data_IF_504309590288
#
_entry.id   IF_504309590288
#
_cell.length_a   1.000
_cell.length_b   1.000
_cell.length_c   1.000
_cell.angle_alpha   90.00
_cell.angle_beta   90.00
_cell.angle_gamma   90.00
#
_symmetry.space_group_name_H-M   'P 1'
#
loop_
_entity.id
_entity.type
_entity.pdbx_description
1 polymer ?
#
# COMPACT_ATOMS: atom_id res chain seq x y z
N UNK A 1 22.91 -44.12 72.58
CA UNK A 1 21.71 -45.25 72.81
C UNK A 1 21.09 -44.94 71.81
N UNK A 2 21.10 -46.06 70.46
CA UNK A 2 20.03 -46.71 70.24
C UNK A 2 19.61 -45.72 68.66
N UNK A 3 19.05 -46.27 67.60
CA UNK A 3 19.33 -47.85 67.27
C UNK A 3 19.22 -47.59 65.52
N UNK A 4 19.68 -48.45 64.83
CA UNK A 4 20.13 -48.82 63.12
C UNK A 4 18.87 -49.59 62.96
N UNK A 5 18.66 -48.75 62.21
CA UNK A 5 17.34 -49.39 60.83
C UNK A 5 18.26 -49.36 59.20
N UNK A 6 18.50 -50.47 58.94
CA UNK A 6 19.03 -50.31 57.49
C UNK A 6 17.32 -51.03 57.26
N UNK A 7 17.35 -50.43 55.77
CA UNK A 7 16.66 -51.23 54.54
C UNK A 7 17.19 -50.62 53.33
N UNK A 8 17.42 -52.17 53.01
CA UNK A 8 17.83 -52.69 51.59
C UNK A 8 16.18 -51.86 50.71
N UNK A 9 16.86 -51.02 49.81
CA UNK A 9 16.44 -50.51 48.51
C UNK A 9 17.00 -51.78 47.23
N UNK A 10 16.25 -52.40 46.95
CA UNK A 10 16.14 -52.86 45.79
C UNK A 10 16.51 -52.32 44.60
N UNK A 11 17.64 -52.41 43.98
CA UNK A 11 17.74 -51.62 42.62
C UNK A 11 16.99 -51.84 41.43
N UNK A 12 15.70 -51.54 41.46
CA UNK A 12 14.92 -52.26 40.09
C UNK A 12 15.54 -51.35 38.49
N UNK A 13 16.12 -51.77 37.85
CA UNK A 13 17.12 -51.52 36.66
C UNK A 13 15.63 -51.93 35.59
N UNK A 14 14.62 -50.15 35.92
CA UNK A 14 13.82 -50.34 34.69
C UNK A 14 14.91 -49.79 33.33
N UNK A 15 14.75 -50.85 32.85
CA UNK A 15 15.45 -50.03 31.29
C UNK A 15 13.96 -49.88 30.20
N UNK A 16 14.16 -48.55 30.69
CA UNK A 16 13.16 -47.41 30.01
C UNK A 16 14.16 -47.54 28.40
N UNK A 17 13.29 -48.59 27.58
CA UNK A 17 13.53 -48.45 25.77
C UNK A 17 12.98 -46.94 25.42
N UNK A 18 13.87 -46.19 25.35
CA UNK A 18 13.57 -44.86 24.92
C UNK A 18 13.56 -44.86 23.40
N UNK A 19 11.89 -45.89 22.93
CA UNK A 19 11.54 -45.60 21.62
C UNK A 19 11.43 -43.82 21.33
N UNK A 20 12.92 -43.21 20.97
CA UNK A 20 12.73 -42.30 20.21
C UNK A 20 11.71 -42.15 18.74
N UNK A 21 10.54 -41.60 19.30
CA UNK A 21 9.57 -41.38 18.39
C UNK A 21 10.63 -40.46 17.58
N UNK A 22 10.61 -41.09 15.99
CA UNK A 22 11.28 -39.98 15.31
C UNK A 22 9.88 -39.08 15.04
N UNK A 23 9.94 -37.91 15.27
CA UNK A 23 8.80 -37.02 15.27
C UNK A 23 8.74 -36.39 13.81
N UNK A 24 7.82 -37.25 13.19
CA UNK A 24 7.47 -37.29 11.94
C UNK A 24 7.88 -35.60 11.46
N UNK A 25 8.62 -35.09 10.32
CA UNK A 25 8.48 -34.09 10.02
C UNK A 25 7.65 -33.35 10.06
N UNK A 26 7.45 -31.95 10.42
CA UNK A 26 6.29 -31.24 10.53
C UNK A 26 5.72 -30.57 9.43
N UNK A 27 4.15 -31.39 8.88
CA UNK A 27 3.85 -30.89 7.86
C UNK A 27 3.62 -29.67 7.24
N UNK A 28 3.53 -28.79 8.28
CA UNK A 28 3.19 -27.42 8.09
C UNK A 28 4.27 -26.40 7.17
N UNK A 29 4.17 -25.79 6.42
CA UNK A 29 4.59 -24.78 5.85
C UNK A 29 6.06 -24.09 5.98
N UNK A 30 6.85 -24.71 6.13
CA UNK A 30 8.48 -23.71 7.05
C UNK A 30 8.63 -22.62 5.72
N UNK A 31 8.32 -21.38 5.86
CA UNK A 31 8.44 -20.14 5.25
C UNK A 31 8.87 -19.33 5.95
N UNK A 32 9.25 -19.75 7.48
CA UNK A 32 9.90 -18.79 8.40
C UNK A 32 11.42 -19.08 8.27
N UNK A 33 12.46 -18.51 8.02
CA UNK A 33 13.35 -18.12 7.77
C UNK A 33 13.94 -18.34 6.16
N UNK A 34 13.19 -18.30 5.20
CA UNK A 34 13.15 -17.96 3.66
C UNK A 34 12.93 -16.52 3.76
N UNK A 35 11.74 -16.00 4.09
CA UNK A 35 11.54 -14.24 4.24
C UNK A 35 12.76 -13.77 5.45
N UNK A 36 13.57 -13.15 5.41
CA UNK A 36 14.26 -13.06 6.10
C UNK A 36 15.49 -11.14 6.20
N UNK A 37 15.65 -10.57 6.55
CA UNK A 37 16.21 -9.44 6.52
C UNK A 37 17.45 -9.35 5.43
N UNK A 38 18.06 -10.35 4.85
CA UNK A 38 18.85 -10.65 3.79
C UNK A 38 18.07 -11.01 2.92
N UNK A 39 16.29 -10.83 2.62
CA UNK A 39 15.25 -10.78 1.16
C UNK A 39 15.88 -9.69 0.83
N UNK A 40 16.29 -9.78 -1.00
CA UNK A 40 16.52 -8.84 -1.73
C UNK A 40 15.62 -8.54 -2.81
N UNK A 41 15.13 -9.55 -3.74
CA UNK A 41 14.32 -9.68 -4.62
C UNK A 41 12.82 -10.46 -4.46
N UNK A 42 12.21 -9.60 -4.85
CA UNK A 42 10.25 -10.26 -4.73
C UNK A 42 9.91 -9.89 -6.13
N UNK A 43 9.21 -11.06 -6.50
CA UNK A 43 8.29 -11.20 -7.96
C UNK A 43 7.50 -11.70 -7.99
N UNK A 44 5.96 -10.80 -7.89
CA UNK A 44 4.89 -11.43 -8.17
C UNK A 44 4.16 -11.16 -9.63
N UNK A 45 3.34 -12.65 -9.74
CA UNK A 45 3.01 -12.44 -11.13
C UNK A 45 0.91 -12.86 -10.68
N UNK A 46 0.15 -12.38 -11.48
CA UNK A 46 -1.38 -11.95 -11.46
C UNK A 46 -1.34 -12.45 -13.35
N UNK A 47 -2.91 -12.82 -13.23
CA UNK A 47 -3.28 -12.56 -15.24
C UNK A 47 -2.61 -11.38 -15.76
N UNK A 48 -2.67 -10.44 -15.31
CA UNK A 48 -2.71 -9.16 -15.59
C UNK A 48 -1.24 -8.73 -16.14
N UNK A 49 -0.28 -8.71 -14.76
CA UNK A 49 1.13 -8.29 -14.91
C UNK A 49 2.20 -9.06 -14.18
N UNK A 50 3.21 -9.02 -14.24
CA UNK A 50 4.45 -9.77 -13.52
C UNK A 50 5.36 -8.08 -12.92
N UNK A 51 5.49 -8.52 -11.72
CA UNK A 51 5.76 -6.72 -10.72
C UNK A 51 7.27 -7.34 -10.05
N UNK A 52 8.10 -6.75 -10.25
CA UNK A 52 9.56 -6.92 -9.86
C UNK A 52 10.03 -6.14 -8.66
N UNK A 53 10.57 -6.80 -7.90
CA UNK A 53 11.00 -5.50 -6.51
C UNK A 53 12.46 -6.20 -6.30
N UNK A 54 13.12 -4.71 -6.09
CA UNK A 54 14.55 -5.30 -5.46
C UNK A 54 14.54 -4.11 -3.97
N UNK A 55 15.51 -4.68 -3.43
CA UNK A 55 16.33 -3.45 -2.31
C UNK A 55 17.53 -2.70 -2.85
N UNK A 56 17.03 -1.89 -2.79
CA UNK A 56 18.37 -0.79 -3.11
C UNK A 56 19.20 -0.52 -1.70
N UNK A 57 20.55 0.26 -1.70
CA UNK A 57 21.40 0.31 -0.68
C UNK A 57 21.23 1.07 0.45
N UNK A 58 20.15 1.54 0.82
CA UNK A 58 19.39 1.76 1.95
C UNK A 58 18.47 0.78 2.45
N UNK A 59 17.98 -0.69 1.82
CA UNK A 59 17.39 -1.86 2.11
C UNK A 59 15.80 -1.16 1.63
N UNK A 60 15.52 -0.18 1.34
CA UNK A 60 14.44 0.37 0.58
C UNK A 60 14.09 -0.71 -0.84
N UNK A 61 12.46 -0.97 -0.46
CA UNK A 61 12.23 -1.62 -1.59
C UNK A 61 12.16 -0.59 -2.90
N UNK A 62 12.29 -0.80 -4.32
CA UNK A 62 11.59 -0.49 -5.24
C UNK A 62 11.30 -1.60 -6.57
N UNK A 63 10.97 -0.94 -7.42
CA UNK A 63 10.47 -1.40 -8.72
C UNK A 63 11.46 -1.59 -9.53
N UNK A 64 11.38 -2.68 -9.96
CA UNK A 64 12.95 -2.62 -11.01
C UNK A 64 12.79 -2.35 -12.47
N UNK A 65 11.62 -1.80 -13.17
CA UNK A 65 11.10 -1.19 -14.49
C UNK A 65 11.23 -0.23 -14.19
N UNK A 66 10.66 0.67 -13.07
CA UNK A 66 11.02 2.27 -12.56
C UNK A 66 11.50 2.16 -11.12
N UNK A 67 12.78 2.42 -11.01
CA UNK A 67 13.28 2.94 -9.62
C UNK A 67 13.16 4.19 -9.12
N UNK A 68 12.63 4.90 -9.69
CA UNK A 68 12.23 6.21 -9.75
C UNK A 68 10.44 6.49 -8.42
N UNK A 69 10.06 5.78 -9.04
CA UNK A 69 8.21 5.39 -8.36
C UNK A 69 8.53 5.13 -6.87
N UNK A 70 8.18 6.05 -5.90
CA UNK A 70 8.01 5.58 -4.27
C UNK A 70 7.04 4.47 -4.10
N UNK A 71 7.52 3.54 -3.92
CA UNK A 71 6.76 2.45 -3.51
C UNK A 71 6.52 2.64 -1.63
N UNK A 72 5.42 2.30 -1.41
CA UNK A 72 4.65 2.41 0.05
C UNK A 72 5.66 1.27 0.66
N UNK A 73 6.73 1.80 1.61
CA UNK A 73 7.30 0.47 1.92
C UNK A 73 6.23 -0.04 3.14
N UNK A 74 5.02 0.22 3.46
CA UNK A 74 4.82 -0.36 4.40
C UNK A 74 3.86 -1.72 3.96
N UNK A 75 3.02 -1.49 2.91
CA UNK A 75 2.58 -2.59 1.87
C UNK A 75 3.92 -3.13 1.32
N UNK A 76 4.92 -2.98 0.95
CA UNK A 76 5.78 -3.99 0.90
C UNK A 76 6.83 -4.95 1.92
N UNK A 77 6.26 -4.64 2.96
CA UNK A 77 6.78 -5.41 4.84
C UNK A 77 5.24 -5.87 4.88
N UNK A 78 4.25 -5.21 4.90
CA UNK A 78 3.01 -6.53 4.81
C UNK A 78 2.95 -7.54 3.60
N UNK A 79 3.35 -7.28 2.61
CA UNK A 79 3.46 -8.51 1.67
C UNK A 79 4.14 -9.95 2.24
N UNK A 80 5.88 -8.56 2.64
CA UNK A 80 6.40 -10.63 3.39
C UNK A 80 6.09 -11.06 4.44
N UNK A 81 5.26 -9.83 5.63
CA UNK A 81 5.02 -10.46 6.29
C UNK A 81 3.70 -11.40 6.66
N UNK A 82 2.82 -11.52 5.51
CA UNK A 82 1.69 -12.44 5.05
C UNK A 82 2.73 -13.82 4.54
N UNK A 83 3.62 -13.75 3.65
CA UNK A 83 4.53 -14.88 3.12
C UNK A 83 5.12 -15.48 4.45
N UNK A 84 5.64 -14.77 5.55
CA UNK A 84 6.34 -15.26 6.56
C UNK A 84 5.28 -15.90 7.20
N UNK A 85 3.85 -15.59 7.67
CA UNK A 85 3.06 -16.39 8.33
C UNK A 85 2.09 -17.62 7.55
N UNK A 86 2.83 -17.56 6.73
CA UNK A 86 2.35 -18.99 6.32
C UNK A 86 3.15 -20.05 6.41
N UNK A 87 4.19 -19.93 7.32
CA UNK A 87 4.91 -20.79 8.35
C UNK A 87 3.71 -21.90 9.52
N UNK A 88 2.67 -21.58 9.87
CA UNK A 88 1.90 -22.06 10.75
C UNK A 88 0.60 -22.53 9.95
N UNK A 89 1.13 -22.69 8.57
CA UNK A 89 -0.61 -23.60 7.60
C UNK A 89 -0.11 -25.17 7.56
N UNK A 90 -0.77 -25.83 7.72
CA UNK A 90 -0.90 -27.23 7.70
C UNK A 90 -1.74 -27.81 6.28
N UNK A 91 -0.79 -28.48 5.56
CA UNK A 91 -1.19 -29.20 4.31
C UNK A 91 -2.73 -29.91 4.36
N UNK A 92 -3.70 -30.09 2.83
CA UNK A 92 -4.85 -30.53 3.00
C UNK A 92 -4.72 -31.85 2.82
N UNK A 93 -5.41 -32.66 3.66
CA UNK A 93 -5.33 -33.96 3.94
C UNK A 93 -5.74 -34.90 2.38
N UNK A 94 -4.86 -36.00 1.62
CA UNK A 94 -5.28 -36.23 0.73
C UNK A 94 -5.86 -35.82 -0.54
N UNK A 95 -5.28 -34.68 -1.17
CA UNK A 95 -5.55 -33.59 -1.99
C UNK A 95 -6.10 -34.06 -3.40
N UNK A 96 -5.60 -34.89 -3.71
CA UNK A 96 -6.27 -35.57 -5.23
C UNK A 96 -5.65 -35.14 -5.98
N UNK A 97 -6.12 -35.09 -7.45
CA UNK A 97 -5.71 -34.03 -8.60
C UNK A 97 -5.54 -32.72 -8.28
N UNK A 98 -4.52 -32.36 -8.92
CA UNK A 98 -4.47 -30.84 -8.63
C UNK A 98 -4.76 -30.13 -9.46
N UNK A 99 -5.53 -30.49 -10.65
CA UNK A 99 -6.86 -29.80 -12.01
C UNK A 99 -7.67 -29.29 -11.30
N UNK A 100 -8.39 -30.06 -10.19
CA UNK A 100 -9.41 -29.15 -8.97
C UNK A 100 -8.53 -28.17 -8.60
N UNK A 101 -7.48 -27.82 -8.24
CA UNK A 101 -6.74 -26.68 -7.70
C UNK A 101 -6.52 -25.37 -8.69
N UNK A 102 -6.63 -25.64 -10.19
CA UNK A 102 -6.03 -24.81 -10.45
C UNK A 102 -4.32 -24.31 -10.42
N UNK A 103 -3.43 -25.46 -10.08
CA UNK A 103 -2.50 -25.69 -9.64
C UNK A 103 -1.30 -26.24 -10.82
N UNK A 104 -1.84 -26.81 -12.04
CA UNK A 104 -1.26 -27.11 -13.02
C UNK A 104 -1.00 -25.97 -14.38
N UNK A 105 -1.46 -24.61 -13.89
CA UNK A 105 -0.97 -23.92 -14.69
C UNK A 105 -1.42 -22.36 -13.74
N UNK A 106 -1.11 -21.67 -12.80
CA UNK A 106 -1.17 -21.16 -11.76
C UNK A 106 -1.50 -19.54 -12.46
N UNK A 107 -1.91 -18.67 -12.59
CA UNK A 107 -2.60 -17.42 -12.59
C UNK A 107 -1.59 -16.35 -11.47
N UNK A 108 -1.49 -16.85 -10.68
CA UNK A 108 -0.88 -16.47 -9.29
C UNK A 108 0.57 -16.93 -9.17
N UNK A 109 1.65 -16.03 -9.50
CA UNK A 109 3.07 -16.92 -8.45
C UNK A 109 3.53 -15.50 -7.81
N UNK A 110 4.63 -16.17 -6.77
CA UNK A 110 4.91 -15.35 -5.70
C UNK A 110 6.45 -16.25 -5.48
N UNK A 111 7.41 -15.36 -5.99
CA UNK A 111 9.05 -15.65 -6.05
C UNK A 111 9.53 -14.55 -5.00
N UNK A 112 10.19 -15.23 -3.71
CA UNK A 112 11.13 -14.10 -2.82
C UNK A 112 12.45 -15.09 -2.79
N UNK A 113 13.46 -14.39 -3.11
CA UNK A 113 14.88 -14.48 -3.06
C UNK A 113 15.95 -13.52 -1.71
N UNK A 114 16.44 -14.53 -1.48
CA UNK A 114 17.58 -13.67 -0.09
C UNK A 114 18.94 -13.30 -1.01
N UNK A 115 19.60 -12.87 -0.29
CA UNK A 115 21.12 -12.45 -1.10
C UNK A 115 22.22 -13.89 -1.34
N UNK A 116 21.74 -14.36 -0.13
CA UNK A 116 22.77 -16.13 -0.24
C UNK A 116 22.49 -17.06 -1.67
N UNK A 117 21.15 -16.74 -2.45
CA UNK A 117 20.29 -17.57 -3.17
C UNK A 117 19.43 -18.47 -2.39
N UNK A 118 19.33 -18.69 -2.00
CA UNK A 118 17.97 -19.06 -0.63
C UNK A 118 16.67 -18.57 -0.93
N UNK A 119 15.43 -18.90 -0.97
CA UNK A 119 13.90 -18.81 -1.53
C UNK A 119 12.82 -19.07 -1.21
N UNK A 120 11.67 -18.80 -1.68
CA UNK A 120 10.69 -19.34 -1.76
C UNK A 120 10.05 -19.09 -3.35
N UNK A 121 8.85 -20.27 -3.92
CA UNK A 121 8.60 -19.72 -5.09
C UNK A 121 6.60 -20.72 -3.86
N UNK A 122 5.84 -19.61 -4.32
CA UNK A 122 4.36 -19.99 -3.88
C UNK A 122 3.69 -19.98 -5.29
N UNK A 123 2.48 -21.50 -5.86
CA UNK A 123 1.88 -21.29 -7.00
C UNK A 123 0.37 -21.02 -6.29
N UNK A 124 -0.22 -20.21 -6.88
CA UNK A 124 -1.41 -19.68 -6.33
C UNK A 124 -2.18 -20.15 -7.16
N UNK A 125 -3.72 -21.05 -6.84
CA UNK A 125 -4.39 -21.64 -8.09
C UNK A 125 -5.81 -20.57 -7.84
N UNK A 126 -7.36 -21.81 -7.96
CA UNK A 126 -8.64 -21.78 -7.63
C UNK A 126 -8.76 -21.03 -5.93
N UNK A 127 -10.17 -20.12 -5.71
CA UNK A 127 -10.52 -19.95 -4.48
C UNK A 127 -11.02 -21.43 -3.58
N UNK A 128 -10.94 -21.24 -2.55
CA UNK A 128 -10.72 -22.59 -1.55
C UNK A 128 -12.32 -22.23 -0.86
N UNK A 129 -13.13 -23.70 -0.90
CA UNK A 129 -14.26 -23.31 -0.36
C UNK A 129 -13.76 -23.02 1.04
N UNK A 130 -14.87 -21.61 1.79
CA UNK A 130 -14.42 -21.29 2.94
C UNK A 130 -13.49 -20.08 3.08
N UNK A 131 -13.57 -19.91 1.97
CA UNK A 131 -11.84 -18.69 1.90
C UNK A 131 -10.51 -18.80 1.94
N UNK A 132 -9.92 -18.07 1.18
CA UNK A 132 -8.54 -17.99 0.79
C UNK A 132 -8.17 -19.11 -0.53
N UNK A 133 -7.19 -19.27 -0.93
CA UNK A 133 -7.19 -19.82 -2.33
C UNK A 133 -5.95 -20.84 -1.79
N UNK A 134 -5.76 -21.83 -2.71
CA UNK A 134 -5.38 -22.88 -3.07
C UNK A 134 -3.77 -22.63 -3.42
N UNK A 135 -2.56 -23.10 -2.84
CA UNK A 135 -1.74 -23.17 -2.87
C UNK A 135 -0.39 -24.02 -2.74
N UNK A 136 0.30 -24.40 -3.36
CA UNK A 136 1.52 -25.22 -3.25
C UNK A 136 3.11 -24.34 -3.42
N UNK A 137 4.09 -24.93 -3.15
CA UNK A 137 5.28 -24.63 -2.87
C UNK A 137 6.46 -25.41 -3.36
N UNK A 138 7.56 -24.33 -4.37
CA UNK A 138 8.38 -25.12 -5.27
C UNK A 138 8.28 -26.07 -6.03
N UNK A 139 6.82 -25.88 -6.83
CA UNK A 139 5.91 -27.08 -7.30
C UNK A 139 5.80 -28.05 -6.89
N UNK A 140 6.03 -28.04 -5.55
CA UNK A 140 5.53 -29.67 -5.14
C UNK A 140 3.82 -29.87 -4.91
N UNK A 141 3.27 -30.05 -5.71
CA UNK A 141 1.74 -30.47 -5.75
C UNK A 141 1.54 -31.97 -4.95
N UNK A 142 2.21 -32.09 -4.09
CA UNK A 142 2.03 -33.14 -3.51
C UNK A 142 1.36 -32.76 -1.66
N UNK A 143 1.36 -31.32 -1.44
CA UNK A 143 1.56 -30.90 -0.42
C UNK A 143 0.81 -29.50 -1.00
N UNK A 144 -0.53 -29.33 -0.86
CA UNK A 144 -1.36 -28.27 -1.16
C UNK A 144 -2.04 -27.78 0.39
N UNK A 145 -2.10 -26.21 0.31
CA UNK A 145 -2.08 -25.67 1.48
C UNK A 145 -3.49 -24.41 0.95
N UNK A 146 -3.69 -24.02 1.86
CA UNK A 146 -4.32 -22.43 1.55
C UNK A 146 -4.11 -21.28 1.72
N UNK A 147 -3.63 -20.38 1.04
CA UNK A 147 -2.95 -19.51 1.45
C UNK A 147 -4.11 -18.31 2.01
N UNK A 148 -4.39 -17.28 2.60
CA UNK A 148 -5.17 -16.43 3.27
C UNK A 148 -5.50 -15.04 2.15
N UNK A 149 -6.81 -14.88 2.01
CA UNK A 149 -7.62 -13.65 0.90
C UNK A 149 -6.10 -12.55 1.15
N UNK A 150 -5.75 -12.41 2.26
CA UNK A 150 -5.25 -10.93 2.43
C UNK A 150 -3.86 -10.62 1.44
N UNK A 151 -3.32 -12.29 1.32
CA UNK A 151 -1.52 -12.26 0.66
C UNK A 151 -2.06 -12.21 -0.89
N UNK A 152 -3.39 -12.83 -1.10
CA UNK A 152 -3.72 -12.70 -2.73
C UNK A 152 -4.48 -11.29 -3.22
N UNK A 153 -5.14 -10.15 -1.94
CA UNK A 153 -5.27 -9.33 -2.34
C UNK A 153 -4.31 -8.42 -2.05
N UNK A 154 -3.27 -8.60 -1.94
CA UNK A 154 -1.70 -7.54 -2.02
C UNK A 154 -1.18 -8.19 -3.24
N UNK A 155 -1.21 -9.37 -3.97
CA UNK A 155 -0.42 -9.20 -5.10
C UNK A 155 -0.80 -9.15 -6.70
N UNK A 156 -2.95 -8.74 -5.66
CA UNK A 156 -3.82 -8.40 -6.91
C UNK A 156 -3.75 -6.90 -7.35
N UNK A 157 -2.97 -6.13 -6.50
CA UNK A 157 -2.34 -4.55 -6.46
C UNK A 157 -2.03 -4.41 -7.99
N UNK A 158 -1.99 -3.65 -8.33
CA UNK A 158 -1.26 -2.85 -9.72
C UNK A 158 0.15 -2.03 -9.23
N UNK A 159 0.80 -1.83 -10.01
CA UNK A 159 1.87 -0.86 -9.61
C UNK A 159 1.59 0.50 -8.92
N UNK A 160 0.71 0.86 -9.56
CA UNK A 160 0.34 2.17 -9.15
C UNK A 160 -0.09 2.44 -7.52
N UNK A 161 -0.98 1.22 -7.17
CA UNK A 161 -2.07 0.92 -6.00
C UNK A 161 -0.42 0.77 -4.99
N UNK A 162 0.80 0.57 -4.85
CA UNK A 162 1.85 0.43 -4.40
C UNK A 162 2.66 1.62 -3.85
N UNK A 163 2.27 2.71 -4.75
CA UNK A 163 2.78 3.75 -4.43
C UNK A 163 2.67 4.40 -3.45
N UNK A 164 3.54 5.31 -2.59
CA UNK A 164 3.62 5.91 -1.47
C UNK A 164 2.97 6.86 -1.91
N UNK A 165 1.64 7.50 -1.01
CA UNK A 165 1.09 8.73 -2.04
C UNK A 165 1.33 9.73 -0.97
N UNK A 166 1.47 11.11 -1.42
CA UNK A 166 1.73 12.33 -1.06
C UNK A 166 0.58 12.62 0.49
N UNK A 167 1.66 13.07 1.15
CA UNK A 167 0.57 13.62 2.13
C UNK A 167 0.69 14.82 2.08
N UNK A 168 -0.78 15.47 1.86
CA UNK A 168 -1.19 17.33 1.97
C UNK A 168 -1.38 17.54 4.06
N UNK A 169 -0.82 18.47 3.70
CA UNK A 169 -0.72 19.15 4.92
C UNK A 169 -2.65 19.27 5.37
N UNK A 170 -2.83 19.21 7.07
CA UNK A 170 -4.02 19.48 7.59
C UNK A 170 -3.79 20.53 8.00
N UNK A 171 -4.35 21.62 7.65
CA UNK A 171 -4.59 23.48 7.97
C UNK A 171 -5.93 23.81 8.28
N UNK A 172 -5.38 24.34 9.59
CA UNK A 172 -6.89 24.91 10.42
C UNK A 172 -6.87 26.68 9.78
N UNK A 173 -7.92 26.84 9.79
CA UNK A 173 -8.09 28.36 9.21
C UNK A 173 -7.29 29.09 9.58
N UNK A 174 -6.81 29.66 10.77
CA UNK A 174 -5.72 30.63 11.31
C UNK A 174 -4.48 30.31 10.91
N UNK A 175 -4.11 29.56 10.23
CA UNK A 175 -2.96 28.75 9.29
C UNK A 175 -2.90 29.20 7.80
N UNK A 176 -3.74 29.73 7.53
CA UNK A 176 -3.97 29.60 5.93
C UNK A 176 -3.84 31.26 6.23
N UNK A 177 -2.91 32.12 4.95
CA UNK A 177 -2.76 33.09 4.54
C UNK A 177 -4.17 33.78 3.71
N UNK A 178 -3.38 32.91 2.31
CA UNK A 178 -4.24 33.29 0.80
C UNK A 178 -4.59 32.16 -0.16
N UNK A 179 -5.39 32.21 -0.57
CA UNK A 179 -6.19 31.09 -1.39
C UNK A 179 -6.18 31.74 -3.37
N UNK A 180 -5.00 31.13 -3.74
CA UNK A 180 -4.50 31.66 -5.82
C UNK A 180 -5.91 30.22 -5.84
N UNK A 181 -6.89 30.59 -6.78
CA UNK A 181 -7.08 30.19 -7.64
C UNK A 181 -7.04 30.26 -9.42
N UNK A 182 -6.70 29.42 -10.58
CA UNK A 182 -7.12 29.76 -12.01
C UNK A 182 -7.68 29.03 -12.63
N UNK A 183 -8.24 29.16 -13.67
CA UNK A 183 -9.00 28.70 -14.56
C UNK A 183 -9.74 29.37 -15.37
N UNK A 184 -10.31 28.47 -16.64
CA UNK A 184 -11.45 29.23 -18.17
C UNK A 184 -11.27 30.48 -17.35
N UNK A 185 -9.57 31.17 -18.04
CA UNK A 185 -9.50 32.63 -17.91
C UNK A 185 -9.61 33.39 -16.48
N UNK A 186 -10.14 32.84 -15.68
CA UNK A 186 -10.27 33.61 -14.05
C UNK A 186 -9.19 33.46 -13.39
N UNK A 187 -8.57 34.44 -12.49
CA UNK A 187 -7.56 33.96 -11.44
C UNK A 187 -8.04 35.04 -10.49
N UNK A 188 -8.57 34.19 -9.52
CA UNK A 188 -8.95 35.07 -8.29
C UNK A 188 -8.31 34.61 -7.12
N UNK A 189 -8.06 35.41 -6.02
CA UNK A 189 -7.43 35.25 -5.01
C UNK A 189 -8.29 35.41 -3.57
N UNK A 190 -8.27 34.51 -2.42
CA UNK A 190 -8.85 34.61 -1.69
C UNK A 190 -8.07 34.87 -1.00
N UNK A 191 -7.73 36.14 0.58
CA UNK A 191 -6.77 36.27 1.39
C UNK A 191 -7.67 36.06 2.85
N UNK A 192 -7.15 36.04 3.47
CA UNK A 192 -7.86 36.73 5.52
C UNK A 192 -8.03 37.84 5.80
N UNK A 193 -9.25 38.57 5.71
CA UNK A 193 -9.61 39.51 6.22
C UNK A 193 -9.38 40.03 8.08
N UNK A 194 -10.00 40.92 8.63
CA UNK A 194 -9.83 40.79 10.02
C UNK A 194 -10.53 39.92 10.75
N UNK A 195 -10.64 39.26 11.94
CA UNK A 195 -11.23 38.57 12.45
C UNK A 195 -11.15 36.65 11.43
N UNK A 196 -12.04 36.10 11.33
CA UNK A 196 -12.01 35.12 10.81
C UNK A 196 -12.55 35.09 9.15
N UNK A 197 -12.52 36.37 8.79
CA UNK A 197 -13.45 36.87 7.41
C UNK A 197 -12.47 36.00 6.13
N UNK A 198 -12.87 35.70 4.89
CA UNK A 198 -12.32 35.75 4.25
C UNK A 198 -12.73 36.72 2.70
N UNK A 199 -11.94 37.43 2.49
CA UNK A 199 -11.57 38.53 1.27
C UNK A 199 -11.55 38.27 -0.11
N UNK A 200 -12.59 37.97 -1.27
CA UNK A 200 -12.21 38.27 -2.44
C UNK A 200 -12.32 39.70 -3.34
N UNK A 201 -11.53 40.58 -4.04
CA UNK A 201 -11.98 41.72 -4.51
C UNK A 201 -12.25 43.03 -3.14
N UNK A 202 -11.88 42.66 -1.98
CA UNK A 202 -12.50 43.42 -1.02
C UNK A 202 -14.31 42.88 -0.40
N UNK A 203 -14.61 41.78 -1.08
CA UNK A 203 -16.35 41.56 -0.63
C UNK A 203 -15.88 39.99 0.05
N UNK A 204 -16.63 40.17 1.03
CA UNK A 204 -17.03 38.77 2.44
C UNK A 204 -17.28 37.72 1.68
N UNK A 205 -16.79 36.36 1.59
CA UNK A 205 -16.72 35.37 1.05
C UNK A 205 -16.63 33.92 1.78
N UNK A 206 -16.60 34.32 2.97
CA UNK A 206 -16.41 33.40 4.24
C UNK A 206 -17.48 32.43 4.48
N UNK A 207 -18.64 32.78 4.13
CA UNK A 207 -19.37 31.56 4.03
C UNK A 207 -19.13 30.53 2.98
N UNK A 208 -19.12 31.17 1.43
CA UNK A 208 -18.34 30.19 -0.04
C UNK A 208 -17.28 29.21 0.54
N UNK A 209 -16.25 29.80 1.62
CA UNK A 209 -15.16 29.14 1.87
C UNK A 209 -15.62 28.11 3.31
N UNK A 210 -16.47 27.91 3.99
CA UNK A 210 -16.77 26.93 4.84
C UNK A 210 -16.43 25.63 4.04
N UNK A 211 -16.67 24.88 2.99
CA UNK A 211 -16.10 23.66 2.23
C UNK A 211 -14.94 23.13 2.43
N UNK A 212 -14.06 24.61 1.62
CA UNK A 212 -12.92 24.26 1.94
C UNK A 212 -12.19 24.48 2.44
N UNK A 213 -12.52 25.28 3.78
CA UNK A 213 -11.70 25.28 4.89
C UNK A 213 -11.98 23.94 5.52
N UNK A 214 -13.02 23.58 5.76
CA UNK A 214 -13.35 22.26 6.46
C UNK A 214 -12.51 20.91 5.86
N UNK A 215 -12.31 21.28 4.34
CA UNK A 215 -11.22 19.96 3.60
C UNK A 215 -10.37 20.17 3.99
N UNK A 216 -9.30 21.70 4.16
CA UNK A 216 -8.26 21.69 4.35
C UNK A 216 -7.59 21.29 6.04
N UNK A 217 -8.77 21.34 6.68
CA UNK A 217 -8.82 21.05 8.21
C UNK A 217 -8.65 19.84 8.69
N UNK A 218 -9.23 18.67 7.69
CA UNK A 218 -8.87 17.01 8.07
C UNK A 218 -7.77 16.96 7.29
N UNK A 219 -7.30 17.75 6.47
CA UNK A 219 -5.75 16.93 5.36
C UNK A 219 -6.96 16.63 3.98
N UNK A 220 -6.38 17.57 2.85
CA UNK A 220 -7.01 17.11 1.37
C UNK A 220 -6.31 15.80 0.98
N UNK A 221 -7.06 14.71 0.74
CA UNK A 221 -6.80 13.41 0.18
C UNK A 221 -6.47 13.07 -1.32
N UNK A 222 -5.69 12.94 -1.73
CA UNK A 222 -5.35 12.38 -3.40
C UNK A 222 -5.52 10.85 -2.88
N UNK A 223 -6.61 10.00 -3.64
CA UNK A 223 -7.27 9.04 -3.93
C UNK A 223 -6.68 7.86 -3.65
N UNK A 224 -5.69 8.21 -5.35
CA UNK A 224 -5.12 7.12 -5.58
C UNK A 224 -4.18 7.86 -6.79
N UNK A 225 -2.81 6.89 -6.89
CA UNK A 225 -2.04 7.19 -7.83
C UNK A 225 -3.08 6.67 -9.60
N UNK A 226 -2.83 7.50 -10.54
CA UNK A 226 -3.41 6.90 -11.91
C UNK A 226 -2.28 6.70 -12.79
N UNK A 227 -1.04 7.46 -12.58
CA UNK A 227 0.21 7.54 -13.66
C UNK A 227 1.04 7.63 -12.96
N UNK A 228 2.77 7.20 -13.28
CA UNK A 228 3.63 7.90 -12.13
C UNK A 228 4.44 7.93 -13.48
N UNK A 229 5.07 9.12 -13.33
CA UNK A 229 6.41 9.56 -14.48
C UNK A 229 5.53 9.85 -15.99
N UNK A 230 4.18 10.43 -15.72
CA UNK A 230 3.35 10.53 -17.18
C UNK A 230 4.13 10.51 -18.67
N UNK A 231 3.45 10.31 -19.64
CA UNK A 231 4.01 10.95 -20.79
C UNK A 231 3.41 11.56 -20.86
N UNK A 232 4.05 12.84 -22.16
CA UNK A 232 3.69 14.35 -22.26
C UNK A 232 2.08 14.00 -22.96
N UNK A 233 1.47 12.84 -23.65
CA UNK A 233 0.37 12.37 -24.59
C UNK A 233 -0.85 12.48 -22.75
N UNK A 234 -0.53 11.93 -22.47
CA UNK A 234 -1.12 11.46 -21.23
C UNK A 234 -1.92 13.23 -20.37
N UNK A 235 -0.92 13.54 -19.98
CA UNK A 235 -1.56 15.27 -19.48
C UNK A 235 -2.54 15.42 -20.32
N UNK A 236 -2.48 15.96 -21.66
CA UNK A 236 -3.36 16.54 -21.98
C UNK A 236 -4.99 15.56 -22.33
N UNK A 237 -5.03 14.30 -22.07
CA UNK A 237 -6.00 13.34 -22.19
C UNK A 237 -6.70 13.37 -20.93
N UNK A 238 -5.61 13.95 -20.03
CA UNK A 238 -6.58 13.77 -18.35
C UNK A 238 -7.07 15.15 -18.24
N UNK A 239 -6.78 16.40 -19.14
CA UNK A 239 -6.69 17.86 -19.12
C UNK A 239 -6.32 18.22 -17.80
N UNK A 240 -4.32 17.90 -17.91
CA UNK A 240 -3.88 18.48 -16.78
C UNK A 240 -3.10 19.19 -17.52
N UNK A 241 -3.00 19.84 -19.13
CA UNK A 241 -2.26 20.65 -19.63
C UNK A 241 -2.58 21.84 -19.90
N UNK A 242 -3.78 21.96 -19.43
CA UNK A 242 -4.61 23.14 -19.70
C UNK A 242 -5.79 23.00 -18.66
N UNK A 243 -5.62 22.89 -16.98
CA UNK A 243 -6.47 22.69 -15.53
C UNK A 243 -7.74 23.21 -15.86
N UNK A 244 -8.52 22.84 -15.19
CA UNK A 244 -9.87 23.28 -15.50
C UNK A 244 -9.94 24.05 -14.20
N UNK A 245 -9.09 23.98 -12.92
CA UNK A 245 -8.01 24.97 -11.70
C UNK A 245 -6.61 24.36 -11.34
N UNK A 246 -6.02 25.43 -11.50
CA UNK A 246 -5.10 25.24 -10.92
C UNK A 246 -5.08 26.08 -9.46
N UNK A 247 -5.11 25.40 -8.37
CA UNK A 247 -5.03 26.50 -7.27
C UNK A 247 -4.15 26.27 -5.85
N UNK A 248 -3.29 27.49 -5.63
CA UNK A 248 -2.48 27.17 -4.28
C UNK A 248 -2.78 27.85 -2.88
N UNK A 249 -2.60 27.07 -1.89
CA UNK A 249 -2.86 27.31 -0.98
C UNK A 249 -1.67 27.56 -0.26
N UNK A 250 -1.50 28.95 0.52
CA UNK A 250 -1.06 29.45 1.08
C UNK A 250 -0.53 29.47 2.27
N UNK A 251 -0.06 29.21 3.19
CA UNK A 251 -0.72 29.05 4.65
C UNK A 251 1.14 29.27 5.48
N UNK A 252 1.10 29.42 7.46
CA UNK A 252 2.26 29.60 7.94
C UNK A 252 2.41 27.95 8.45
N UNK A 253 3.61 27.94 8.37
CA UNK A 253 4.36 26.53 9.26
C UNK A 253 3.86 26.53 10.53
N UNK A 254 4.37 25.35 11.76
CA UNK A 254 4.15 25.50 13.26
C UNK A 254 5.66 26.47 13.73
N UNK A 255 6.76 26.58 12.69
CA UNK A 255 7.55 27.92 13.17
C UNK A 255 7.54 29.02 12.55
N UNK A 256 5.96 29.50 11.95
CA UNK A 256 5.70 30.98 11.79
C UNK A 256 6.07 31.03 10.25
N UNK A 257 7.03 30.61 9.50
CA UNK A 257 7.05 30.73 8.18
C UNK A 257 6.13 30.39 7.09
N UNK A 258 6.18 31.52 6.08
CA UNK A 258 5.25 30.83 5.05
C UNK A 258 5.81 29.83 4.15
N UNK A 259 4.75 28.90 3.97
CA UNK A 259 4.70 27.78 2.68
C UNK A 259 3.69 27.79 2.20
N UNK A 260 3.50 26.53 0.74
CA UNK A 260 2.37 26.24 -0.11
C UNK A 260 2.88 25.36 -0.82
N UNK A 261 1.46 24.49 -1.48
CA UNK A 261 1.11 23.71 -2.37
C UNK A 261 0.22 24.30 -3.19
N UNK A 262 0.29 23.23 -4.45
CA UNK A 262 -0.65 23.74 -5.56
C UNK A 262 -1.24 22.72 -5.88
N UNK A 263 -2.74 22.21 -5.95
CA UNK A 263 -3.27 21.27 -7.32
C UNK A 263 -3.92 21.75 -8.11
N UNK A 264 -3.50 20.98 -9.18
CA UNK A 264 -4.19 21.10 -10.35
C UNK A 264 -5.49 20.01 -10.79
N UNK A 265 -6.42 20.44 -11.06
CA UNK A 265 -7.78 19.72 -11.22
C UNK A 265 -7.83 19.83 -12.81
N UNK A 266 -7.82 18.34 -13.37
CA UNK A 266 -8.22 17.67 -14.77
C UNK A 266 -9.75 17.48 -15.22
N UNK A 267 -9.76 16.45 -15.44
CA UNK A 267 -11.08 15.75 -16.35
C UNK A 267 -11.76 15.31 -15.33
N UNK A 268 -13.08 14.92 -15.60
CA UNK A 268 -13.86 14.14 -14.24
C UNK A 268 -12.96 12.91 -14.68
N UNK A 269 -13.11 11.59 -13.70
CA UNK A 269 -12.35 10.53 -13.88
C UNK A 269 -12.84 9.65 -12.79
N UNK A 270 -14.02 8.27 -13.46
CA UNK A 270 -14.64 7.84 -12.50
C UNK A 270 -15.63 8.44 -11.39
N UNK A 271 -15.55 7.92 -10.47
CA UNK A 271 -16.65 9.31 -9.61
C UNK A 271 -15.63 10.33 -8.99
N UNK A 272 -14.50 10.72 -9.32
CA UNK A 272 -13.23 11.74 -9.07
C UNK A 272 -13.14 12.55 -9.99
N UNK A 273 -12.05 13.13 -10.07
CA UNK A 273 -11.07 14.02 -11.07
C UNK A 273 -9.75 13.94 -11.35
N UNK A 274 -9.33 13.66 -11.90
CA UNK A 274 -7.91 14.00 -12.33
C UNK A 274 -7.08 14.97 -11.72
N UNK A 275 -6.09 14.71 -10.51
CA UNK A 275 -5.23 15.74 -10.20
C UNK A 275 -4.11 15.66 -10.41
N UNK A 276 -3.07 16.91 -10.36
CA UNK A 276 -1.35 17.04 -9.59
C UNK A 276 -1.30 17.49 -8.79
N UNK A 277 -0.43 17.38 -7.87
CA UNK A 277 -0.12 17.80 -6.94
C UNK A 277 1.31 18.10 -6.55
N UNK A 278 1.89 19.59 -6.70
CA UNK A 278 2.86 20.31 -6.63
C UNK A 278 3.73 20.06 -7.80
N UNK A 279 4.96 19.64 -7.80
CA UNK A 279 5.97 19.65 -9.11
C UNK A 279 6.17 17.22 -8.61
N UNK A 280 5.47 17.44 -8.13
CA UNK A 280 5.31 15.61 -8.00
C UNK A 280 4.89 14.95 -9.41
N UNK A 281 5.88 14.33 -9.58
CA UNK A 281 5.68 14.07 -11.53
C UNK A 281 3.89 12.73 -11.52
N UNK A 282 3.51 12.89 -11.40
CA UNK A 282 2.39 12.03 -11.28
C UNK A 282 1.19 12.59 -11.18
N UNK A 283 0.35 11.67 -11.66
CA UNK A 283 -1.48 11.79 -12.13
C UNK A 283 -2.48 10.91 -10.80
N UNK A 284 -2.59 12.09 -10.25
CA UNK A 284 -3.60 11.13 -8.89
C UNK A 284 -5.46 11.45 -9.09
N UNK A 285 -5.66 10.76 -8.41
CA UNK A 285 -7.54 11.02 -8.57
C UNK A 285 -7.90 11.45 -7.09
N UNK A 286 -8.61 12.59 -7.30
CA UNK A 286 -9.27 13.51 -5.87
C UNK A 286 -11.02 13.10 -6.14
N UNK A 287 -11.36 13.10 -5.32
CA UNK A 287 -12.68 12.84 -5.00
C UNK A 287 -13.69 14.19 -5.55
N UNK A 288 -15.09 14.15 -5.73
CA UNK A 288 -15.62 14.68 -6.54
C UNK A 288 -15.60 16.04 -5.79
N UNK A 289 -15.93 15.91 -4.00
CA UNK A 289 -16.01 16.84 -3.62
C UNK A 289 -15.35 17.82 -3.25
N UNK A 290 -13.85 16.92 -3.19
CA UNK A 290 -12.40 17.93 -3.18
C UNK A 290 -12.18 18.61 -4.48
N UNK A 291 -12.51 18.43 -5.37
CA UNK A 291 -12.56 18.58 -6.59
C UNK A 291 -13.52 20.18 -6.72
N UNK A 292 -14.94 20.01 -6.52
CA UNK A 292 -15.70 20.87 -6.46
C UNK A 292 -15.65 21.58 -5.57
N UNK A 293 -14.96 21.65 -4.31
CA UNK A 293 -14.33 22.70 -3.27
C UNK A 293 -13.55 23.54 -3.94
N UNK A 294 -12.71 22.86 -4.78
CA UNK A 294 -11.68 23.75 -5.31
C UNK A 294 -11.84 24.43 -6.79
N UNK A 295 -12.91 23.73 -7.37
CA UNK A 295 -13.40 24.49 -8.68
C UNK A 295 -14.37 25.70 -8.04
N UNK A 296 -15.06 25.99 -7.13
CA UNK A 296 -15.74 26.88 -6.79
C UNK A 296 -15.22 27.87 -6.36
N UNK A 297 -13.90 27.89 -6.17
CA UNK A 297 -13.17 29.15 -5.97
C UNK A 297 -13.47 30.31 -6.95
N UNK A 298 -12.75 29.11 -8.51
CA UNK A 298 -12.97 30.42 -9.43
C UNK A 298 -14.03 31.04 -9.86
N UNK A 299 -15.77 30.85 -9.15
CA UNK A 299 -16.80 31.72 -9.11
C UNK A 299 -16.68 32.94 -8.26
N UNK A 300 -16.03 32.92 -7.24
CA UNK A 300 -15.85 33.87 -6.29
C UNK A 300 -15.55 35.05 -7.14
N UNK A 301 -14.97 35.28 -8.12
CA UNK A 301 -14.26 36.55 -8.99
C UNK A 301 -15.82 36.68 -10.02
N UNK A 302 -16.53 35.76 -10.36
CA UNK A 302 -17.06 36.19 -11.21
C UNK A 302 -18.78 37.51 -10.75
#
# INVERSE_FOLDING_TARGET
MKRYIAILAAALLLACTACGKKQAPSDTLDSKGLVTASTQEMIYKNSSYTLRFTKNEEGKWQWKDDTTLPLDQTLMQQLLDQVSALNTLTPLENPGDITAYDLDGPDRTLEVKNDDGTGLSLQIGAAAEGGGYYMCRDEDTTKIYVAPDALVQLMDRNIYELVEMPTLPALTADKLTHIQARGGGMDVTVARGEGDSWLCSGADVSDRMTALTALLAEGMKLESCVDYNPSSGALPICGLTDPAATVTVNYLTSTGSTDSFTVCIGLAYEDGYFAMYNDVPAIFKVSAATAQALLDLLTLGA
#
